data_IF_781501875886
#
_entry.id   IF_781501875886
#
_cell.length_a   1.000
_cell.length_b   1.000
_cell.length_c   1.000
_cell.angle_alpha   90.00
_cell.angle_beta   90.00
_cell.angle_gamma   90.00
#
_symmetry.space_group_name_H-M   'P 1'
#
loop_
_entity.id
_entity.type
_entity.pdbx_description
1 polymer ?
#
# COMPACT_ATOMS: atom_id res chain seq x y z
N UNK A 1 24.60 5.56 -3.24
CA UNK A 1 23.39 5.21 -2.10
C UNK A 1 22.91 6.27 -2.37
N UNK A 2 23.15 7.29 -2.09
CA UNK A 2 22.28 8.92 -1.63
C UNK A 2 21.67 9.49 -3.17
N UNK A 3 22.19 9.33 -4.61
CA UNK A 3 21.80 9.63 -5.44
C UNK A 3 20.69 8.76 -5.67
N UNK A 4 21.13 7.63 -5.41
CA UNK A 4 19.94 6.57 -5.82
C UNK A 4 18.67 6.68 -4.92
N UNK A 5 18.94 7.00 -3.73
CA UNK A 5 17.69 7.29 -2.93
C UNK A 5 16.84 8.41 -3.76
N UNK A 6 17.71 9.46 -3.71
CA UNK A 6 17.03 10.44 -4.43
C UNK A 6 15.98 10.66 -5.81
N UNK A 7 17.12 9.87 -6.62
CA UNK A 7 16.59 9.38 -8.07
C UNK A 7 15.24 8.68 -7.68
N UNK A 8 14.84 8.35 -6.76
CA UNK A 8 13.32 7.50 -6.39
C UNK A 8 12.53 8.01 -5.57
N UNK A 9 12.86 9.03 -5.03
CA UNK A 9 12.14 10.11 -4.18
C UNK A 9 11.13 10.81 -5.35
N UNK A 10 12.61 11.73 -6.17
CA UNK A 10 11.90 12.62 -7.02
C UNK A 10 11.12 12.00 -8.22
N UNK A 11 11.29 10.21 -8.70
CA UNK A 11 10.34 9.57 -9.40
C UNK A 11 9.38 9.43 -8.51
N UNK A 12 9.06 9.29 -7.64
CA UNK A 12 7.94 8.82 -6.66
C UNK A 12 7.45 10.72 -6.54
N UNK A 13 7.72 11.54 -6.02
CA UNK A 13 7.40 13.07 -6.32
C UNK A 13 6.58 13.21 -7.78
N UNK A 14 7.34 12.92 -8.69
CA UNK A 14 7.36 13.24 -10.29
C UNK A 14 5.66 12.63 -10.36
N UNK A 15 5.49 11.16 -10.20
CA UNK A 15 4.82 10.50 -10.26
C UNK A 15 3.54 10.93 -9.78
N UNK A 16 3.40 11.89 -8.69
CA UNK A 16 2.22 12.39 -7.50
C UNK A 16 2.07 13.77 -8.49
N UNK A 17 2.90 14.28 -8.97
CA UNK A 17 2.91 16.14 -9.56
C UNK A 17 2.26 15.49 -10.69
N UNK A 18 2.28 14.55 -11.70
CA UNK A 18 1.80 14.20 -13.07
C UNK A 18 0.67 13.06 -13.47
N UNK A 19 0.09 12.61 -11.99
CA UNK A 19 -1.13 12.15 -12.35
C UNK A 19 -2.48 13.00 -11.80
N UNK A 20 -3.33 13.36 -12.85
CA UNK A 20 -4.15 13.98 -12.97
C UNK A 20 -5.09 13.82 -11.60
N UNK A 21 -5.83 15.05 -11.30
CA UNK A 21 -6.34 15.30 -9.70
C UNK A 21 -7.74 14.41 -9.99
N UNK A 22 -7.77 13.26 -9.55
CA UNK A 22 -8.79 12.28 -9.46
C UNK A 22 -10.04 13.58 -9.18
N UNK A 23 -11.12 13.41 -9.72
CA UNK A 23 -12.26 13.84 -8.91
C UNK A 23 -12.91 12.54 -7.69
N UNK A 24 -12.74 13.35 -6.53
CA UNK A 24 -12.89 12.52 -5.21
C UNK A 24 -13.75 11.78 -5.53
N UNK A 25 -13.66 10.56 -4.89
CA UNK A 25 -14.97 9.19 -4.97
C UNK A 25 -15.43 8.82 -6.78
N UNK A 26 -15.31 7.52 -6.16
CA UNK A 26 -15.95 6.42 -7.86
C UNK A 26 -17.52 7.50 -7.99
N UNK A 27 -17.86 8.28 -8.90
CA UNK A 27 -18.25 8.41 -9.73
C UNK A 27 -18.65 7.04 -10.54
N UNK A 28 -19.80 6.84 -10.70
CA UNK A 28 -20.10 6.04 -11.59
C UNK A 28 -18.98 5.80 -12.75
N UNK A 29 -19.71 7.44 -13.23
CA UNK A 29 -18.85 7.68 -15.09
C UNK A 29 -17.49 7.64 -15.01
N UNK A 30 -16.63 7.62 -14.46
CA UNK A 30 -15.25 7.45 -14.14
C UNK A 30 -13.96 6.24 -14.01
N UNK A 31 -15.08 5.14 -13.70
CA UNK A 31 -14.02 3.96 -13.64
C UNK A 31 -13.41 3.92 -12.35
N UNK A 32 -13.29 2.57 -12.00
CA UNK A 32 -12.74 2.41 -10.61
C UNK A 32 -11.61 3.22 -10.13
N UNK A 33 -11.56 3.92 -8.79
CA UNK A 33 -10.22 4.74 -8.85
C UNK A 33 -9.07 3.49 -8.67
N UNK A 34 -8.38 4.60 -8.64
CA UNK A 34 -6.66 3.78 -8.94
C UNK A 34 -5.62 4.24 -7.74
N UNK A 35 -4.80 3.28 -7.15
CA UNK A 35 -3.64 3.65 -5.98
C UNK A 35 -2.12 3.74 -7.03
N UNK A 36 -1.34 4.60 -7.01
CA UNK A 36 -0.01 4.45 -6.93
C UNK A 36 0.65 4.72 -5.95
N UNK A 37 1.57 4.19 -5.69
CA UNK A 37 2.74 4.71 -4.99
C UNK A 37 3.59 3.80 -4.22
N UNK A 38 4.50 3.84 -3.09
CA UNK A 38 4.90 2.87 -2.51
C UNK A 38 4.30 2.39 -1.12
N UNK A 39 3.10 1.90 -1.82
CA UNK A 39 2.48 1.69 -0.71
C UNK A 39 2.08 -0.28 -1.46
N UNK A 40 1.41 -1.33 -0.62
CA UNK A 40 0.23 -2.41 -1.26
C UNK A 40 -0.58 -2.51 -1.66
N UNK A 41 -0.90 -2.13 -3.21
CA UNK A 41 0.08 -2.53 -4.02
C UNK A 41 0.48 -1.33 -4.42
N UNK A 42 1.35 -1.15 -5.09
CA UNK A 42 1.99 0.14 -5.75
C UNK A 42 1.40 0.98 -7.30
N UNK A 43 0.97 -0.26 -8.08
CA UNK A 43 -0.22 0.48 -8.70
C UNK A 43 -1.35 -0.65 -8.14
N UNK A 44 -2.79 -0.18 -8.56
CA UNK A 44 -3.75 -1.11 -7.86
C UNK A 44 -5.48 -0.29 -8.15
N UNK A 45 -6.07 -1.28 -8.76
CA UNK A 45 -7.58 -1.18 -9.03
C UNK A 45 -7.70 -0.94 -7.63
N UNK A 46 -9.10 0.13 -7.00
CA UNK A 46 -10.32 0.30 -5.65
C UNK A 46 -11.28 -0.93 -6.07
N UNK A 47 -11.11 -1.74 -4.80
CA UNK A 47 -12.03 -2.43 -4.75
C UNK A 47 -13.18 -1.98 -4.01
N UNK A 48 -14.29 -2.08 -4.54
CA UNK A 48 -15.69 -1.40 -4.08
C UNK A 48 -16.90 -2.35 -3.47
N UNK A 49 -17.81 -1.39 -2.55
CA UNK A 49 -18.39 -2.28 -1.83
C UNK A 49 -19.85 -1.66 -3.00
N UNK A 50 -21.32 -2.15 -2.58
CA UNK A 50 -22.59 -2.55 -3.24
C UNK A 50 -23.00 -0.70 -3.30
N UNK A 51 -21.99 -0.16 -2.13
CA UNK A 51 -22.86 1.75 -1.91
C UNK A 51 -21.56 2.73 -2.66
N UNK A 52 -20.49 2.07 -3.56
CA UNK A 52 -19.48 2.27 -4.28
C UNK A 52 -18.18 3.06 -3.16
N UNK A 53 -18.12 2.44 -1.91
CA UNK A 53 -17.27 2.57 -0.89
C UNK A 53 -15.64 2.07 -1.26
N UNK A 54 -14.98 2.67 -0.80
CA UNK A 54 -13.55 1.75 -1.38
C UNK A 54 -13.25 0.58 0.07
N UNK A 55 -13.14 -0.80 -0.53
CA UNK A 55 -13.09 -1.67 0.78
C UNK A 55 -11.71 -1.99 0.62
N UNK A 56 -10.72 -1.64 -0.13
CA UNK A 56 -9.60 -2.43 -0.31
C UNK A 56 -8.97 -2.09 -1.67
N UNK A 57 -7.57 -2.58 -2.02
CA UNK A 57 -7.08 -2.63 -3.15
C UNK A 57 -6.34 -3.94 -3.82
N UNK A 58 -6.45 -3.84 -5.25
CA UNK A 58 -5.47 -4.95 -5.55
C UNK A 58 -4.56 -4.60 -6.86
N UNK A 59 -3.39 -4.89 -7.28
CA UNK A 59 -2.59 -4.97 -7.62
C UNK A 59 -1.34 -5.59 -7.76
N UNK A 60 -0.47 -5.06 -8.67
CA UNK A 60 1.22 -5.44 -8.53
C UNK A 60 2.11 -4.91 -7.11
N UNK A 61 2.69 -5.35 -6.69
CA UNK A 61 3.60 -4.94 -5.43
C UNK A 61 5.20 -4.76 -5.88
N UNK A 62 5.94 -3.89 -5.02
CA UNK A 62 7.27 -3.99 -5.34
C UNK A 62 8.05 -5.37 -5.21
N UNK A 63 7.86 -6.43 -4.29
CA UNK A 63 7.75 -7.71 -4.27
C UNK A 63 7.90 -8.53 -5.34
N UNK A 64 7.34 -8.11 -6.97
CA UNK A 64 7.03 -8.76 -7.87
C UNK A 64 6.14 -9.83 -8.07
N UNK A 65 5.32 -9.38 -7.29
CA UNK A 65 3.80 -10.38 -6.91
C UNK A 65 2.62 -9.82 -6.79
N UNK A 66 1.74 -9.98 -6.20
CA UNK A 66 0.31 -9.48 -6.19
C UNK A 66 -0.08 -9.18 -4.96
N UNK A 67 -1.07 -7.99 -4.64
CA UNK A 67 -1.73 -7.68 -3.58
C UNK A 67 -3.43 -7.62 -3.65
N UNK A 68 -3.63 -8.59 -2.44
CA UNK A 68 -4.89 -7.71 -2.12
C UNK A 68 -5.20 -7.66 -0.24
N UNK A 69 -5.32 -6.43 -0.55
CA UNK A 69 -5.59 -5.47 0.64
C UNK A 69 -7.12 -5.34 0.64
N UNK A 70 -7.60 -5.82 1.78
CA UNK A 70 -8.97 -5.31 2.12
C UNK A 70 -8.92 -4.72 4.02
N UNK A 71 -9.73 -3.45 4.06
CA UNK A 71 -9.74 -2.72 4.88
C UNK A 71 -10.82 -3.11 5.76
N UNK A 72 -11.21 -3.44 7.03
CA UNK A 72 -11.70 -3.82 8.19
C UNK A 72 -13.26 -2.73 8.46
N UNK A 73 -13.32 -2.01 7.66
CA UNK A 73 -14.16 -0.66 7.32
C UNK A 73 -14.01 -0.01 6.08
N UNK A 74 -14.96 0.50 5.33
CA UNK A 74 -14.71 1.19 4.13
C UNK A 74 -13.31 2.44 3.87
N UNK A 75 -12.58 2.49 3.60
CA UNK A 75 -11.90 3.55 3.39
C UNK A 75 -12.81 4.75 4.09
N UNK A 76 -12.19 5.51 5.07
CA UNK A 76 -12.77 6.51 5.50
C UNK A 76 -11.36 8.00 5.34
N UNK A 77 -12.18 8.90 5.44
CA UNK A 77 -11.20 10.30 4.99
C UNK A 77 -11.25 10.94 6.16
N UNK A 78 -9.69 11.10 6.38
CA UNK A 78 -8.46 11.68 7.25
C UNK A 78 -9.18 10.99 8.60
N UNK A 79 -8.74 9.98 8.87
CA UNK A 79 -8.99 9.14 9.74
C UNK A 79 -8.03 7.62 9.34
N UNK A 80 -7.88 6.94 10.49
CA UNK A 80 -6.92 5.44 10.32
C UNK A 80 -7.53 4.68 10.22
N UNK A 81 -7.00 4.06 8.96
CA UNK A 81 -8.19 2.77 8.22
C UNK A 81 -7.49 1.56 8.57
N UNK A 82 -7.92 0.55 9.59
CA UNK A 82 -6.94 -0.56 9.57
C UNK A 82 -7.45 -1.37 8.52
N UNK A 83 -6.31 -2.48 7.72
CA UNK A 83 -6.33 -2.71 7.00
C UNK A 83 -5.83 -4.63 7.11
N UNK A 84 -6.05 -5.83 6.47
CA UNK A 84 -5.25 -6.71 6.05
C UNK A 84 -4.89 -6.92 4.56
N UNK A 85 -3.96 -7.93 4.57
CA UNK A 85 -3.60 -8.17 2.66
C UNK A 85 -3.30 -9.51 3.28
N UNK A 86 -3.21 -9.93 1.79
CA UNK A 86 -2.41 -11.21 1.47
C UNK A 86 -1.97 -11.12 -0.05
N UNK A 87 -1.25 -11.67 -0.37
CA UNK A 87 -0.10 -11.54 -1.72
C UNK A 87 0.78 -12.80 -2.18
N UNK A 88 1.04 -11.79 -2.81
CA UNK A 88 3.09 -12.88 -3.22
C UNK A 88 3.67 -12.11 -3.41
N UNK A 89 4.55 -12.76 -3.13
CA UNK A 89 6.68 -12.07 -3.76
C UNK A 89 6.50 -13.07 -4.55
N UNK A 90 7.61 -12.42 -5.74
CA UNK A 90 7.75 -13.18 -6.97
C UNK A 90 7.03 -13.96 -7.40
N UNK A 91 6.07 -13.54 -7.73
CA UNK A 91 4.89 -14.82 -7.98
C UNK A 91 4.42 -15.32 -7.22
N UNK A 92 4.98 -16.52 -6.59
CA UNK A 92 4.63 -17.75 -6.38
C UNK A 92 4.90 -17.70 -4.53
N UNK A 93 5.35 -16.60 -3.50
CA UNK A 93 5.97 -16.64 -2.25
C UNK A 93 4.86 -16.01 -1.78
N UNK A 94 3.89 -16.62 -0.90
CA UNK A 94 2.89 -16.20 -0.25
C UNK A 94 3.39 -15.43 0.94
N UNK A 95 2.24 -14.37 1.81
CA UNK A 95 2.62 -13.28 2.61
C UNK A 95 1.35 -13.20 3.31
N UNK A 96 1.31 -12.60 4.13
CA UNK A 96 -0.09 -11.90 5.17
C UNK A 96 0.53 -10.96 5.60
N UNK A 97 -0.22 -9.88 5.67
CA UNK A 97 0.04 -8.69 6.20
C UNK A 97 -1.06 -8.09 7.21
N UNK A 98 -1.06 -6.86 8.04
CA UNK A 98 -1.97 -5.97 8.08
C UNK A 98 -1.10 -4.30 8.82
N UNK A 99 -1.92 -3.62 8.68
CA UNK A 99 -1.40 -2.09 9.24
C UNK A 99 -2.71 -1.39 9.23
N UNK A 100 -2.23 0.03 9.26
CA UNK A 100 -3.25 1.21 8.54
C UNK A 100 -2.85 2.34 7.36
N UNK A 101 -3.63 2.54 6.97
CA UNK A 101 -3.56 3.99 6.30
C UNK A 101 -4.21 4.68 6.91
N UNK A 102 -3.52 6.31 6.64
CA UNK A 102 -4.45 7.48 6.75
C UNK A 102 -4.91 8.01 6.04
N UNK A 103 -6.15 8.74 5.43
CA UNK A 103 -6.04 9.17 3.90
C UNK A 103 -6.13 11.02 4.24
N UNK A 104 -5.39 11.65 3.96
CA UNK A 104 -5.40 12.92 3.64
C UNK A 104 -5.87 13.56 2.11
N UNK A 105 -7.12 14.10 2.39
CA UNK A 105 -7.39 15.19 0.77
C UNK A 105 -6.89 15.99 0.70
N UNK A 106 -5.91 16.24 -0.16
CA UNK A 106 -5.02 17.52 -1.26
C UNK A 106 -5.57 18.40 -1.40
N UNK A 107 -5.03 19.54 -1.42
CA UNK A 107 -5.83 20.99 -2.48
C UNK A 107 -6.54 20.47 -4.00
N UNK A 108 -5.82 19.87 -4.22
CA UNK A 108 -5.93 19.20 -5.85
C UNK A 108 -7.02 18.16 -6.26
N UNK A 109 -8.01 17.69 -4.41
CA UNK A 109 -9.09 16.48 -5.01
C UNK A 109 -8.58 15.27 -4.82
N UNK A 110 -6.98 15.14 -4.97
CA UNK A 110 -6.37 13.79 -4.61
C UNK A 110 -6.21 13.76 -3.34
N UNK A 111 -6.11 11.95 -3.40
CA UNK A 111 -5.98 11.74 -1.49
C UNK A 111 -5.10 10.98 -1.73
N UNK A 112 -3.67 11.34 -0.54
CA UNK A 112 -2.81 10.97 -0.18
C UNK A 112 -3.08 9.62 0.84
N UNK A 113 -2.58 8.52 0.53
CA UNK A 113 -2.52 7.63 1.49
C UNK A 113 -0.64 7.59 2.35
N UNK A 114 -1.08 7.77 3.68
CA UNK A 114 -0.07 7.67 4.11
C UNK A 114 0.29 6.33 5.44
N UNK A 115 0.66 5.58 5.32
CA UNK A 115 0.26 4.58 6.53
C UNK A 115 1.28 3.75 7.35
N UNK A 116 1.52 2.72 7.92
CA UNK A 116 2.42 2.01 8.02
C UNK A 116 1.89 0.30 8.08
N UNK A 117 2.74 -0.83 7.94
CA UNK A 117 2.32 -1.90 8.00
C UNK A 117 3.12 -3.18 8.19
N UNK A 118 3.22 -4.25 8.79
CA UNK A 118 3.79 -5.54 8.93
C UNK A 118 3.46 -6.79 8.05
N UNK A 119 3.84 -7.54 8.26
CA UNK A 119 3.80 -8.43 6.46
C UNK A 119 4.68 -9.25 7.37
N UNK A 120 4.35 -10.64 6.74
CA UNK A 120 4.76 -12.32 7.31
C UNK A 120 4.90 -13.11 6.03
N UNK A 121 6.05 -13.54 5.76
CA UNK A 121 5.83 -14.72 4.86
C UNK A 121 7.01 -15.70 5.24
N UNK A 122 6.31 -17.19 4.53
CA UNK A 122 7.57 -18.56 4.99
C UNK A 122 8.19 -18.10 5.05
N UNK A 123 8.95 -17.61 4.25
CA UNK A 123 10.78 -17.00 4.08
C UNK A 123 11.09 -16.18 5.11
N UNK A 124 10.07 -15.34 5.83
CA UNK A 124 10.59 -14.37 6.86
C UNK A 124 10.33 -15.67 8.21
N UNK A 125 9.33 -15.86 8.28
CA UNK A 125 9.20 -17.25 9.48
C UNK A 125 10.45 -18.40 9.66
N UNK A 126 10.39 -18.80 8.27
CA UNK A 126 11.64 -19.80 8.37
C UNK A 126 12.85 -19.20 8.61
N UNK A 127 13.16 -17.60 8.52
CA UNK A 127 14.58 -16.77 9.04
C UNK A 127 14.14 -17.07 10.14
N UNK A 128 13.08 -16.42 10.90
CA UNK A 128 12.94 -16.79 12.62
C UNK A 128 13.15 -17.73 13.27
N UNK A 129 13.30 -19.13 12.64
CA UNK A 129 13.99 -20.22 13.56
C UNK A 129 15.35 -20.06 13.20
N UNK A 130 15.68 -19.45 12.21
CA UNK A 130 17.64 -19.38 12.27
C UNK A 130 18.08 -18.44 12.91
N UNK A 131 17.64 -17.66 13.54
CA UNK A 131 17.84 -16.42 13.90
C UNK A 131 18.34 -15.98 15.44
N UNK A 132 19.29 -16.00 15.99
CA UNK A 132 19.57 -15.08 17.29
C UNK A 132 18.52 -13.95 17.68
N UNK A 133 18.23 -14.18 19.04
CA UNK A 133 17.29 -13.13 19.62
C UNK A 133 17.34 -11.62 19.29
N UNK A 134 18.33 -11.44 19.37
CA UNK A 134 18.59 -9.94 18.59
C UNK A 134 18.50 -9.87 16.97
N UNK A 135 18.58 -11.25 16.42
CA UNK A 135 18.45 -10.50 14.97
C UNK A 135 16.93 -10.70 14.77
N UNK A 136 16.08 -11.34 15.47
CA UNK A 136 14.38 -11.44 15.64
C UNK A 136 13.75 -9.73 15.28
N UNK A 137 14.37 -8.57 16.80
CA UNK A 137 13.81 -7.47 16.37
C UNK A 137 14.41 -6.65 15.65
N UNK A 138 15.31 -7.08 14.76
CA UNK A 138 15.70 -6.25 13.59
C UNK A 138 14.89 -6.91 11.57
N UNK A 139 14.49 -8.00 12.60
CA UNK A 139 13.48 -8.82 11.38
C UNK A 139 12.38 -8.06 11.67
N UNK A 140 11.52 -7.92 12.66
CA UNK A 140 10.32 -7.32 12.97
C UNK A 140 10.33 -5.63 12.26
N UNK A 141 11.65 -5.26 13.00
CA UNK A 141 11.89 -3.51 12.16
C UNK A 141 12.17 -3.94 10.77
N UNK A 142 12.74 -4.76 9.71
CA UNK A 142 12.73 -4.83 8.60
C UNK A 142 11.17 -5.00 8.11
N UNK A 143 10.42 -5.73 8.93
CA UNK A 143 8.82 -5.83 8.59
C UNK A 143 7.72 -4.81 8.07
N UNK A 144 8.24 -3.68 9.13
CA UNK A 144 7.66 -2.53 8.86
C UNK A 144 7.72 -1.60 7.33
N UNK A 145 6.61 -1.27 6.66
CA UNK A 145 6.84 -1.10 5.53
C UNK A 145 6.18 0.61 5.56
N UNK A 146 6.55 1.78 5.46
CA UNK A 146 6.33 2.87 5.22
C UNK A 146 5.12 2.80 4.06
N UNK A 147 3.74 3.27 4.14
CA UNK A 147 2.92 3.09 3.06
C UNK A 147 2.80 4.41 2.54
N UNK A 148 3.30 4.70 1.25
CA UNK A 148 2.61 6.32 0.83
C UNK A 148 2.11 6.29 -0.64
N UNK A 149 0.91 6.22 -0.62
CA UNK A 149 0.66 6.67 -1.70
C UNK A 149 -0.72 7.69 -2.52
N UNK A 150 -0.71 7.94 -3.82
CA UNK A 150 -1.72 8.59 -4.40
C UNK A 150 -3.13 8.39 -4.91
N UNK A 151 -4.28 8.87 -4.14
CA UNK A 151 -5.40 8.50 -4.95
C UNK A 151 -5.74 9.48 -5.96
N UNK A 152 -5.64 8.39 -7.35
CA UNK A 152 -6.46 9.14 -8.85
C UNK A 152 -7.25 8.34 -9.98
#
# INVERSE_FOLDING_TARGET
MKKLLLIVVVLGLAVAMFSEPLIVWPDKSHGKPLVAGLHAPVYGEAKLDVFGNIIGWTGPNLGLGWTWKTYFSPLELQKINFYYEIGTNIVILPYIGAGFDYALVLQNNQTLLVGAGVSASPLTVLGFFFKTPTAILSSVLSSVRLNIAVVF
#
